data_IF_446568878174
#
_entry.id   IF_446568878174
#
_cell.length_a   1.000
_cell.length_b   1.000
_cell.length_c   1.000
_cell.angle_alpha   90.00
_cell.angle_beta   90.00
_cell.angle_gamma   90.00
#
_symmetry.space_group_name_H-M   'P 1'
#
loop_
_entity.id
_entity.type
_entity.pdbx_description
1 polymer ?
#
# COMPACT_ATOMS: atom_id res chain seq x y z
N UNK A 1 -7.42 -20.26 -13.36
CA UNK A 1 -7.09 -20.10 -11.84
C UNK A 1 -6.69 -18.74 -12.16
N UNK A 2 -7.55 -17.59 -11.76
CA UNK A 2 -6.84 -16.01 -11.97
C UNK A 2 -5.57 -15.97 -10.76
N UNK A 3 -4.81 -15.48 -10.81
CA UNK A 3 -3.91 -15.04 -9.14
C UNK A 3 -3.92 -13.48 -9.40
N UNK A 4 -4.82 -13.18 -8.53
CA UNK A 4 -5.19 -11.75 -7.94
C UNK A 4 -3.57 -11.57 -6.99
N UNK A 5 -2.69 -10.47 -7.59
CA UNK A 5 -1.81 -9.72 -6.85
C UNK A 5 -2.28 -8.46 -6.20
N UNK A 6 -2.28 -8.70 -5.06
CA UNK A 6 -2.63 -7.49 -4.34
C UNK A 6 -1.08 -6.83 -3.62
N UNK A 7 -1.13 -5.61 -4.11
CA UNK A 7 -0.06 -4.52 -3.98
C UNK A 7 -0.30 -3.62 -2.58
N UNK A 8 0.91 -3.25 -1.89
CA UNK A 8 0.24 -2.00 -1.26
C UNK A 8 1.76 -0.95 -1.56
N UNK A 9 1.76 0.04 -1.12
CA UNK A 9 2.65 1.32 -1.16
C UNK A 9 3.60 1.16 0.21
N UNK A 10 4.87 1.02 0.08
CA UNK A 10 5.52 0.97 1.30
C UNK A 10 6.72 2.55 1.20
N UNK A 11 7.22 2.58 2.45
CA UNK A 11 7.59 4.18 2.82
C UNK A 11 8.89 3.12 3.62
N UNK A 12 10.60 2.93 2.85
CA UNK A 12 11.27 2.28 2.95
C UNK A 12 12.21 2.52 4.32
N UNK A 13 12.17 3.79 4.04
CA UNK A 13 12.63 4.92 5.49
C UNK A 13 11.66 4.72 6.66
N UNK A 14 11.27 4.29 6.74
CA UNK A 14 10.20 3.98 7.94
C UNK A 14 10.35 2.81 7.94
N UNK A 15 10.32 2.55 9.28
CA UNK A 15 10.55 1.14 10.43
C UNK A 15 8.96 0.05 9.99
N UNK A 16 8.97 -1.20 10.57
CA UNK A 16 7.97 -2.05 10.29
C UNK A 16 7.29 -2.25 11.60
N UNK A 17 7.70 -0.72 12.76
CA UNK A 17 6.82 -0.77 13.67
C UNK A 17 5.48 -0.85 13.53
N UNK A 18 4.43 -1.49 14.59
CA UNK A 18 3.13 -1.80 14.73
C UNK A 18 2.39 -0.77 14.96
N UNK A 19 1.50 0.29 14.58
CA UNK A 19 0.77 1.55 14.49
C UNK A 19 -0.64 1.03 14.49
N UNK A 20 -1.16 1.39 15.88
CA UNK A 20 -2.89 0.93 15.54
C UNK A 20 -3.45 2.60 15.52
N UNK A 21 -3.92 2.33 14.49
CA UNK A 21 -4.51 3.85 13.89
C UNK A 21 -5.74 3.38 13.34
N UNK A 22 -6.75 4.53 12.83
CA UNK A 22 -8.17 4.24 12.32
C UNK A 22 -8.25 4.40 10.71
N UNK A 23 -8.15 3.72 9.80
CA UNK A 23 -8.07 3.59 8.14
C UNK A 23 -9.36 3.34 7.89
N UNK A 24 -10.14 4.94 6.85
CA UNK A 24 -11.01 4.35 6.11
C UNK A 24 -12.48 4.11 7.11
N UNK A 25 -12.38 5.04 8.11
CA UNK A 25 -12.95 4.42 9.82
C UNK A 25 -13.42 3.07 10.50
N UNK A 26 -11.94 2.10 10.14
CA UNK A 26 -11.77 1.11 10.30
C UNK A 26 -10.72 1.04 11.78
N UNK A 27 -10.76 0.63 13.15
CA UNK A 27 -9.63 0.48 13.77
C UNK A 27 -8.81 -0.69 13.50
N UNK A 28 -7.84 -0.29 13.17
CA UNK A 28 -6.77 -1.78 12.59
C UNK A 28 -5.30 -1.80 13.30
N UNK A 29 -4.45 -2.24 12.76
CA UNK A 29 -3.15 -2.46 13.31
C UNK A 29 -2.23 -2.51 11.82
N UNK A 30 -1.44 -1.62 11.94
CA UNK A 30 -0.90 -1.38 10.73
C UNK A 30 0.85 -1.09 10.81
N UNK A 31 1.66 -1.47 9.68
CA UNK A 31 2.96 -1.31 9.97
C UNK A 31 3.04 0.39 9.27
N UNK A 32 3.64 0.81 9.70
CA UNK A 32 4.09 2.37 9.73
C UNK A 32 4.88 2.49 8.99
N UNK A 33 5.84 1.46 7.85
CA UNK A 33 6.06 1.70 6.68
C UNK A 33 4.72 1.94 5.67
N UNK A 34 3.38 1.32 6.24
CA UNK A 34 2.62 1.22 5.09
C UNK A 34 1.38 2.44 5.19
N UNK A 35 2.08 3.74 5.98
CA UNK A 35 1.60 4.74 6.52
C UNK A 35 2.25 5.57 5.58
N UNK A 36 2.20 5.62 4.26
CA UNK A 36 2.59 6.89 3.16
C UNK A 36 1.99 7.78 3.23
N UNK A 37 2.41 9.24 2.80
CA UNK A 37 1.79 10.72 2.61
C UNK A 37 1.20 10.86 1.84
N UNK A 38 0.07 11.38 1.35
CA UNK A 38 -0.84 11.88 0.37
C UNK A 38 -0.04 11.52 -0.73
N UNK A 39 0.59 12.72 -0.81
CA UNK A 39 1.10 12.83 -2.36
C UNK A 39 1.24 11.58 -2.76
N UNK A 40 2.65 10.71 -2.12
CA UNK A 40 2.81 9.26 -2.40
C UNK A 40 1.25 8.35 -2.71
N UNK A 41 -0.17 8.53 -2.18
CA UNK A 41 -1.66 8.32 -2.81
C UNK A 41 -1.35 8.20 -3.66
N UNK A 42 -1.27 9.75 -4.19
CA UNK A 42 -2.10 11.05 -5.48
C UNK A 42 -1.56 9.84 -6.49
N UNK A 43 -0.13 10.11 -6.69
CA UNK A 43 0.80 9.55 -7.39
C UNK A 43 0.48 7.91 -8.29
N UNK A 44 0.33 7.27 -7.43
CA UNK A 44 -0.40 5.64 -7.43
C UNK A 44 -1.43 6.02 -7.47
N UNK A 45 -2.92 6.64 -7.16
CA UNK A 45 -3.91 6.62 -7.87
C UNK A 45 -4.28 6.84 -8.96
N UNK A 46 -3.51 8.25 -9.48
CA UNK A 46 -3.71 8.56 -10.68
C UNK A 46 -2.29 7.83 -11.92
N UNK A 47 -1.72 7.19 -11.32
CA UNK A 47 -0.57 6.08 -12.30
C UNK A 47 -1.65 5.19 -12.85
N UNK A 48 -2.12 4.60 -11.87
CA UNK A 48 -3.37 3.81 -12.19
C UNK A 48 -4.20 3.75 -12.77
N UNK A 49 -4.67 4.86 -12.39
CA UNK A 49 -5.85 5.44 -12.78
C UNK A 49 -5.61 5.48 -14.48
N UNK A 50 -4.89 6.33 -14.92
CA UNK A 50 -4.32 7.21 -16.34
C UNK A 50 -3.98 6.16 -17.43
N UNK A 51 -3.05 4.52 -16.71
CA UNK A 51 -2.41 3.97 -17.37
C UNK A 51 -2.31 2.46 -16.75
N UNK A 52 -2.96 2.06 -16.01
CA UNK A 52 -3.43 1.03 -15.72
C UNK A 52 -1.70 0.42 -14.71
N UNK A 53 -0.83 1.03 -14.26
CA UNK A 53 0.43 0.77 -14.03
C UNK A 53 0.70 0.94 -12.91
N UNK A 54 1.98 0.84 -12.21
CA UNK A 54 2.48 1.41 -10.95
C UNK A 54 3.10 2.49 -11.16
N UNK A 55 3.39 2.90 -10.30
CA UNK A 55 4.14 4.16 -10.57
C UNK A 55 5.54 3.77 -10.07
N UNK A 56 6.78 4.28 -10.61
CA UNK A 56 8.24 3.41 -10.84
C UNK A 56 8.88 4.32 -9.42
N UNK A 57 7.80 5.66 -9.48
CA UNK A 57 8.84 6.33 -8.07
C UNK A 57 8.07 5.71 -7.06
N UNK A 58 7.69 4.93 -6.52
CA UNK A 58 6.98 4.13 -5.36
C UNK A 58 7.31 2.95 -5.33
N UNK A 59 7.71 2.47 -4.14
CA UNK A 59 8.03 1.47 -3.36
C UNK A 59 6.91 0.67 -3.16
N UNK A 60 6.66 -0.75 -3.57
CA UNK A 60 5.67 -1.34 -3.91
C UNK A 60 6.03 -3.18 -3.41
N UNK A 61 4.89 -3.17 -2.64
CA UNK A 61 5.58 -4.67 -1.65
C UNK A 61 3.89 -5.50 -2.00
N UNK A 62 4.69 -6.62 -1.93
CA UNK A 62 3.03 -7.95 -2.27
C UNK A 62 2.38 -8.08 -0.56
N UNK A 63 1.06 -7.73 -0.65
CA UNK A 63 0.16 -7.76 0.20
C UNK A 63 -0.20 -9.18 0.35
N UNK A 64 0.56 -9.88 1.42
CA UNK A 64 0.56 -11.80 1.48
C UNK A 64 -0.59 -12.35 2.33
N UNK A 65 -1.32 -10.96 2.67
CA UNK A 65 -2.64 -11.69 3.88
C UNK A 65 -3.65 -11.31 2.98
N UNK A 66 -3.94 -11.21 1.68
CA UNK A 66 -4.83 -10.88 0.86
C UNK A 66 -5.00 -12.25 -0.29
N UNK A 67 -3.66 -13.15 -0.41
CA UNK A 67 -3.19 -13.61 -1.10
C UNK A 67 -4.01 -15.49 -0.27
N UNK A 68 -4.59 -15.37 0.91
CA UNK A 68 -4.96 -16.76 1.30
C UNK A 68 -6.36 -16.10 1.45
N UNK A 69 -7.45 -16.07 0.90
CA UNK A 69 -8.55 -16.24 0.65
C UNK A 69 -8.93 -16.88 -0.16
#
# INVERSE_FOLDING_TARGET
MEIFLFLRIADSAKSQQIDTLVAGGQKGNYPANQCVDLLHCLLAARMFTEAGKLDDLLTWEEDKLLASV
#
